data_IF_478126440525
#
_entry.id   IF_478126440525
#
_cell.length_a   1.000
_cell.length_b   1.000
_cell.length_c   1.000
_cell.angle_alpha   90.00
_cell.angle_beta   90.00
_cell.angle_gamma   90.00
#
_symmetry.space_group_name_H-M   'P 1'
#
loop_
_entity.id
_entity.type
_entity.pdbx_description
1 polymer ?
#
# COMPACT_ATOMS: atom_id res chain seq x y z
N UNK A 1 11.85 -49.39 -9.49
CA UNK A 1 12.51 -47.79 -9.29
C UNK A 1 10.98 -47.38 -9.14
N UNK A 2 11.35 -46.44 -8.51
CA UNK A 2 10.76 -45.84 -7.09
C UNK A 2 9.09 -44.69 -8.52
N UNK A 3 8.10 -44.96 -8.05
CA UNK A 3 6.69 -44.44 -8.71
C UNK A 3 6.73 -42.94 -8.32
N UNK A 4 7.98 -42.29 -7.93
CA UNK A 4 7.92 -41.06 -7.22
C UNK A 4 8.54 -40.27 -8.74
N UNK A 5 9.69 -41.19 -9.38
CA UNK A 5 10.21 -40.45 -10.48
C UNK A 5 9.66 -40.29 -11.77
N UNK A 6 8.57 -41.26 -11.78
CA UNK A 6 7.87 -41.40 -12.98
C UNK A 6 6.88 -40.11 -12.97
N UNK A 7 6.05 -39.67 -11.62
CA UNK A 7 5.41 -38.64 -11.46
C UNK A 7 6.09 -37.56 -11.66
N UNK A 8 7.43 -37.04 -11.64
CA UNK A 8 8.64 -36.01 -11.36
C UNK A 8 8.16 -35.68 -13.29
N UNK A 9 8.77 -37.00 -14.17
CA UNK A 9 8.93 -37.10 -15.30
C UNK A 9 7.73 -36.78 -15.68
N UNK A 10 6.24 -37.03 -15.39
CA UNK A 10 5.19 -36.88 -15.60
C UNK A 10 4.83 -35.02 -15.50
N UNK A 11 5.29 -35.03 -14.48
CA UNK A 11 4.82 -32.85 -13.77
C UNK A 11 6.00 -32.00 -14.97
N UNK A 12 7.09 -32.62 -15.16
CA UNK A 12 8.17 -31.87 -16.01
C UNK A 12 7.93 -31.61 -17.31
N UNK A 13 7.39 -32.75 -18.13
CA UNK A 13 6.56 -33.03 -19.28
C UNK A 13 5.21 -32.52 -19.42
N UNK A 14 4.14 -32.06 -18.42
CA UNK A 14 3.47 -31.60 -18.11
C UNK A 14 3.45 -29.83 -18.12
N UNK A 15 4.83 -29.53 -17.33
CA UNK A 15 5.14 -27.88 -17.79
C UNK A 15 5.53 -27.47 -19.15
N UNK A 16 6.06 -28.25 -19.78
CA UNK A 16 6.62 -27.99 -21.22
C UNK A 16 5.49 -27.99 -22.22
N UNK A 17 4.26 -29.08 -21.78
CA UNK A 17 2.81 -28.30 -22.91
C UNK A 17 1.94 -27.50 -22.46
N UNK A 18 2.27 -26.50 -21.84
CA UNK A 18 1.74 -25.49 -21.24
C UNK A 18 1.75 -23.85 -22.03
N UNK A 19 2.55 -24.19 -22.75
CA UNK A 19 3.13 -22.58 -24.02
C UNK A 19 1.11 -22.07 -24.56
N UNK A 20 0.33 -22.35 -23.59
CA UNK A 20 -0.01 -21.10 -24.01
C UNK A 20 -0.21 -19.62 -23.47
N UNK A 21 0.29 -18.83 -24.19
CA UNK A 21 0.70 -17.49 -23.59
C UNK A 21 0.19 -16.75 -22.62
N UNK A 22 -0.30 -17.08 -21.57
CA UNK A 22 -0.82 -16.11 -20.42
C UNK A 22 0.47 -15.30 -20.60
N UNK A 23 0.48 -14.54 -21.60
CA UNK A 23 0.86 -13.05 -21.11
C UNK A 23 0.43 -12.25 -20.21
N UNK A 24 0.88 -13.06 -18.88
CA UNK A 24 0.36 -12.21 -17.90
C UNK A 24 0.61 -10.39 -17.86
N UNK A 25 -0.33 -9.52 -18.41
CA UNK A 25 0.17 -8.42 -18.84
C UNK A 25 0.92 -7.71 -17.52
N UNK A 26 1.70 -6.49 -17.73
CA UNK A 26 2.39 -5.58 -17.05
C UNK A 26 1.13 -5.46 -15.62
N UNK A 27 -0.22 -4.85 -15.64
CA UNK A 27 -0.87 -4.92 -15.47
C UNK A 27 -1.30 -5.81 -14.21
N UNK A 28 -1.21 -7.03 -14.42
CA UNK A 28 -1.93 -8.21 -13.55
C UNK A 28 -0.76 -8.14 -12.29
N UNK A 29 0.79 -8.16 -12.94
CA UNK A 29 1.84 -8.04 -11.77
C UNK A 29 1.81 -6.93 -11.16
N UNK A 30 1.19 -5.60 -11.38
CA UNK A 30 1.34 -4.53 -10.46
C UNK A 30 -0.01 -4.36 -9.54
N UNK A 31 -0.91 -4.85 -9.96
CA UNK A 31 -1.96 -5.13 -9.10
C UNK A 31 -1.92 -6.06 -8.20
N UNK A 32 -0.85 -6.92 -8.49
CA UNK A 32 -0.31 -8.57 -7.46
C UNK A 32 0.62 -7.74 -6.02
N UNK A 33 1.64 -6.76 -7.04
CA UNK A 33 2.80 -5.91 -6.08
C UNK A 33 1.48 -5.10 -5.21
N UNK A 34 0.59 -4.32 -5.33
CA UNK A 34 -0.18 -3.68 -4.69
C UNK A 34 -0.94 -4.02 -4.09
N UNK A 35 -1.65 -5.17 -4.04
CA UNK A 35 -2.05 -6.24 -3.27
C UNK A 35 -1.30 -6.60 -1.71
N UNK A 36 -0.08 -6.91 -1.84
CA UNK A 36 0.85 -6.85 -1.13
C UNK A 36 1.81 -6.35 -0.17
N UNK A 37 1.13 -4.81 -0.44
CA UNK A 37 1.35 -3.73 0.33
C UNK A 37 0.91 -3.40 1.42
N UNK A 38 1.78 -3.43 2.43
CA UNK A 38 1.50 -3.31 3.95
C UNK A 38 1.02 -1.62 4.16
N UNK A 39 0.62 -1.16 5.29
CA UNK A 39 0.34 0.08 5.54
C UNK A 39 1.65 1.19 5.64
N UNK A 40 2.86 0.83 6.08
CA UNK A 40 4.59 0.91 5.69
C UNK A 40 4.66 1.62 4.65
N UNK A 41 4.29 0.66 3.64
CA UNK A 41 4.97 0.96 2.54
C UNK A 41 4.23 1.64 1.81
N UNK A 42 2.94 1.58 2.24
CA UNK A 42 1.66 2.32 1.15
C UNK A 42 2.33 4.01 1.50
N UNK A 43 2.67 4.40 3.30
CA UNK A 43 2.95 5.48 3.55
C UNK A 43 3.79 5.88 2.89
N UNK A 44 5.02 5.35 2.27
CA UNK A 44 6.24 5.39 1.95
C UNK A 44 5.67 6.20 -0.04
N UNK A 45 4.79 5.60 -0.45
CA UNK A 45 4.76 5.50 -1.60
C UNK A 45 4.44 6.99 -1.99
N UNK A 46 5.06 7.72 -3.13
CA UNK A 46 5.64 8.90 -3.44
C UNK A 46 4.48 9.19 -4.44
N UNK A 47 3.88 8.17 -4.92
CA UNK A 47 2.42 8.65 -5.67
C UNK A 47 1.29 9.24 -4.40
N UNK A 48 1.52 9.01 -3.43
CA UNK A 48 0.37 9.12 -2.27
C UNK A 48 1.30 11.04 -1.51
N UNK A 49 2.02 10.52 -1.56
CA UNK A 49 3.08 11.99 -0.99
C UNK A 49 4.39 12.28 -1.74
N UNK A 50 4.64 13.04 -2.80
CA UNK A 50 5.70 13.23 -3.74
C UNK A 50 6.82 13.56 -3.35
N UNK A 51 6.49 14.59 -1.56
CA UNK A 51 7.40 15.04 -1.07
C UNK A 51 7.45 14.67 0.02
N UNK A 52 8.72 14.57 1.10
CA UNK A 52 8.53 14.41 2.50
C UNK A 52 7.93 15.48 3.21
N UNK A 53 7.98 16.52 2.85
CA UNK A 53 6.88 17.73 3.47
C UNK A 53 5.24 17.09 3.47
N UNK A 54 5.20 16.73 2.28
CA UNK A 54 3.48 15.84 2.03
C UNK A 54 2.97 15.54 2.97
N UNK A 55 4.20 14.17 3.75
CA UNK A 55 4.12 12.97 4.25
C UNK A 55 4.10 13.53 5.83
N UNK A 56 4.91 15.05 5.86
CA UNK A 56 5.35 15.20 7.39
C UNK A 56 3.98 16.14 7.88
N UNK A 57 3.52 16.75 6.82
CA UNK A 57 2.37 18.17 7.02
C UNK A 57 0.96 16.64 6.91
N UNK A 58 0.82 15.50 7.02
CA UNK A 58 -0.15 14.86 6.96
C UNK A 58 -0.14 14.25 8.22
N UNK A 59 1.32 13.50 8.76
CA UNK A 59 1.46 13.04 9.94
C UNK A 59 1.17 14.17 10.96
N UNK A 60 1.29 15.32 11.10
CA UNK A 60 0.67 16.17 12.11
C UNK A 60 -0.48 16.52 12.41
N UNK A 61 -1.15 16.13 11.41
CA UNK A 61 -2.81 16.22 11.48
C UNK A 61 -3.48 14.98 12.17
N UNK A 62 -2.29 14.03 11.70
CA UNK A 62 -3.11 13.07 12.60
C UNK A 62 -2.83 11.91 13.40
N UNK A 63 -1.42 12.65 14.09
CA UNK A 63 -0.97 12.28 15.57
C UNK A 63 -1.23 13.46 16.19
N UNK A 64 -1.64 13.65 17.06
CA UNK A 64 -1.73 14.88 18.07
C UNK A 64 -0.77 15.15 19.23
N UNK A 65 0.14 14.35 19.48
CA UNK A 65 0.98 14.74 20.04
C UNK A 65 2.87 15.11 19.93
N UNK A 66 2.46 15.85 18.70
CA UNK A 66 3.65 16.03 17.63
C UNK A 66 3.25 16.86 17.04
N UNK A 67 4.21 17.61 17.18
CA UNK A 67 4.40 19.30 16.74
C UNK A 67 4.44 18.96 15.18
N UNK A 68 4.15 20.07 14.39
CA UNK A 68 4.55 20.02 12.76
C UNK A 68 6.09 19.58 12.43
N UNK A 69 6.81 20.15 13.33
CA UNK A 69 8.58 20.68 12.90
C UNK A 69 8.89 19.69 13.29
N UNK A 70 8.63 18.96 13.89
CA UNK A 70 9.20 17.55 14.27
C UNK A 70 9.36 16.53 13.39
N UNK A 71 8.48 16.33 12.48
CA UNK A 71 8.24 15.58 11.42
C UNK A 71 9.09 16.30 10.17
N UNK A 72 9.35 17.56 9.79
CA UNK A 72 10.14 17.90 8.76
C UNK A 72 11.84 17.12 8.88
N UNK A 73 12.47 17.19 9.80
CA UNK A 73 13.31 16.61 10.18
C UNK A 73 13.87 15.18 9.87
N UNK A 74 12.13 14.38 9.55
CA UNK A 74 12.69 12.92 9.94
C UNK A 74 12.89 12.56 8.80
N UNK A 75 13.30 11.47 8.70
CA UNK A 75 13.20 10.37 7.24
C UNK A 75 11.99 10.00 7.13
N UNK A 76 11.30 9.82 5.75
CA UNK A 76 10.08 9.43 5.39
C UNK A 76 9.50 7.81 5.94
N UNK A 77 10.67 7.22 5.85
CA UNK A 77 10.76 6.02 6.68
C UNK A 77 10.00 6.18 8.78
N UNK A 78 10.89 6.77 8.89
CA UNK A 78 10.50 7.74 10.50
C UNK A 78 9.25 8.18 10.30
N UNK A 79 8.82 8.56 9.97
CA UNK A 79 7.11 9.27 9.93
C UNK A 79 6.38 8.24 9.59
N UNK A 80 6.60 7.40 8.81
CA UNK A 80 5.79 6.09 8.36
C UNK A 80 5.63 5.75 9.35
N UNK A 81 6.48 4.77 10.34
CA UNK A 81 6.40 4.03 11.51
C UNK A 81 5.37 4.87 12.10
N UNK A 82 5.99 6.43 12.41
CA UNK A 82 5.26 6.47 13.62
C UNK A 82 3.65 6.94 13.27
N UNK A 83 3.30 7.07 11.94
CA UNK A 83 1.73 6.84 11.80
C UNK A 83 1.29 5.60 11.83
N UNK A 84 1.88 4.79 11.17
CA UNK A 84 1.75 3.00 12.00
C UNK A 84 1.54 2.39 13.29
N UNK A 85 2.68 2.90 13.86
CA UNK A 85 2.46 2.93 16.04
C UNK A 85 1.46 3.22 15.86
N UNK A 86 0.74 4.60 15.83
CA UNK A 86 0.02 5.50 16.43
C UNK A 86 -1.67 4.35 15.81
N UNK A 87 -1.69 3.78 14.44
CA UNK A 87 -2.80 3.51 13.97
C UNK A 87 -2.72 2.12 15.03
N UNK A 88 -2.14 1.51 14.42
CA UNK A 88 -1.95 0.13 15.35
C UNK A 88 -2.38 -0.06 16.88
N UNK A 89 -1.72 1.35 17.93
CA UNK A 89 -2.08 1.34 19.64
C UNK A 89 -3.84 2.10 19.32
N UNK A 90 -4.03 2.76 18.21
CA UNK A 90 -5.63 2.88 18.10
C UNK A 90 -6.51 2.13 17.97
N UNK A 91 -6.89 1.35 16.78
CA UNK A 91 -7.47 0.46 16.70
C UNK A 91 -7.27 -0.52 15.42
N UNK A 92 -6.97 -1.69 15.76
CA UNK A 92 -6.92 -2.52 14.05
C UNK A 92 -7.77 -2.60 13.23
N UNK A 93 -8.99 -2.36 13.36
CA UNK A 93 -9.55 -1.49 12.47
C UNK A 93 -9.38 -1.00 11.25
N UNK A 94 -8.72 0.37 11.88
CA UNK A 94 -8.60 1.43 11.24
C UNK A 94 -7.41 1.18 10.37
N UNK A 95 -6.06 0.38 11.09
CA UNK A 95 -5.08 -0.32 10.06
C UNK A 95 -5.54 -0.96 9.03
N UNK A 96 -6.74 -1.99 9.02
CA UNK A 96 -7.09 -2.55 8.04
C UNK A 96 -7.81 -1.95 7.05
N UNK A 97 -8.92 -1.17 7.32
CA UNK A 97 -9.75 0.06 6.97
C UNK A 97 -8.65 1.37 5.86
N UNK A 98 -7.12 1.96 6.61
CA UNK A 98 -6.84 2.84 5.85
C UNK A 98 -6.00 2.02 4.77
N UNK A 99 -5.56 0.61 5.13
CA UNK A 99 -4.85 -0.32 4.16
C UNK A 99 -5.46 -0.33 2.60
N UNK A 100 -6.61 -1.12 2.98
CA UNK A 100 -7.54 -1.10 1.97
C UNK A 100 -8.07 0.24 1.19
N UNK A 101 -7.96 1.09 2.31
CA UNK A 101 -8.59 2.92 1.06
C UNK A 101 -7.17 3.28 0.29
N UNK A 102 -5.85 2.79 0.92
CA UNK A 102 -4.79 3.23 0.26
C UNK A 102 -4.50 2.40 -1.05
N UNK A 103 -4.45 1.17 -0.66
CA UNK A 103 -4.32 0.46 -1.89
C UNK A 103 -5.68 0.52 -3.26
N UNK A 104 -6.73 0.56 -2.96
CA UNK A 104 -7.45 1.40 -4.00
C UNK A 104 -7.23 2.62 -4.89
N UNK A 105 -6.66 3.72 -3.79
CA UNK A 105 -6.26 4.92 -4.62
C UNK A 105 -5.32 4.78 -5.06
N UNK A 106 -4.25 4.17 -4.56
CA UNK A 106 -2.84 3.53 -5.61
C UNK A 106 -3.23 2.94 -6.68
N UNK A 107 -4.29 2.27 -7.24
CA UNK A 107 -4.85 1.61 -8.29
C UNK A 107 -5.67 2.08 -9.35
N UNK A 108 -6.41 3.12 -8.77
CA UNK A 108 -6.87 4.56 -9.52
C UNK A 108 -5.74 5.53 -9.85
N UNK A 109 -4.87 5.73 -9.10
CA UNK A 109 -3.72 6.58 -9.87
C UNK A 109 -2.78 5.97 -10.65
N UNK A 110 -2.85 4.55 -10.55
CA UNK A 110 -2.06 3.76 -11.94
C UNK A 110 -2.87 3.72 -12.87
N UNK A 111 -4.56 3.68 -12.75
CA UNK A 111 -5.36 3.23 -13.85
C UNK A 111 -5.46 5.12 -15.12
N UNK A 112 -5.14 6.13 -13.85
CA UNK A 112 -5.88 7.20 -14.20
C UNK A 112 -4.84 8.58 -13.30
N UNK A 113 -4.22 8.93 -14.36
CA UNK A 113 -3.96 10.81 -13.13
C UNK A 113 -5.09 10.89 -12.46
N UNK A 114 -4.57 11.43 -11.08
CA UNK A 114 -5.92 11.84 -10.29
C UNK A 114 -5.81 13.24 -10.41
N UNK A 115 -6.50 13.61 -10.77
CA UNK A 115 -7.09 15.23 -10.56
C UNK A 115 -6.41 15.84 -9.01
N UNK A 116 -6.29 16.82 -9.35
CA UNK A 116 -6.26 18.18 -8.09
C UNK A 116 -7.00 17.65 -6.82
N UNK A 117 -7.70 17.51 -6.91
CA UNK A 117 -9.00 17.20 -6.20
C UNK A 117 -9.24 15.78 -5.27
N UNK A 118 -8.83 14.80 -6.21
CA UNK A 118 -8.59 13.35 -5.74
C UNK A 118 -7.50 12.97 -4.70
N UNK A 119 -6.68 13.93 -4.53
CA UNK A 119 -5.51 13.76 -3.61
C UNK A 119 -6.08 14.32 -2.36
N UNK A 120 -6.62 15.42 -2.64
CA UNK A 120 -7.18 15.98 -0.96
C UNK A 120 -8.22 14.97 -0.54
N UNK A 121 -8.84 14.50 -1.34
CA UNK A 121 -10.29 13.74 -0.59
C UNK A 121 -9.18 12.16 -0.07
N UNK A 122 -8.88 11.83 -0.83
CA UNK A 122 -7.79 10.51 -0.54
C UNK A 122 -7.28 10.54 1.19
N UNK A 123 -6.80 11.91 1.48
CA UNK A 123 -6.00 12.57 2.26
C UNK A 123 -6.96 12.64 3.87
N UNK A 124 -8.23 13.60 3.37
CA UNK A 124 -9.32 13.59 4.43
C UNK A 124 -9.87 12.46 4.74
N UNK A 125 -10.24 11.34 3.73
CA UNK A 125 -10.76 10.28 4.30
C UNK A 125 -10.06 9.43 5.09
N UNK A 126 -8.59 8.89 4.75
CA UNK A 126 -7.79 8.52 5.65
C UNK A 126 -7.60 9.11 7.04
N UNK A 127 -7.35 10.53 6.85
CA UNK A 127 -7.23 11.44 8.07
C UNK A 127 -8.63 11.04 8.66
N UNK A 128 -10.00 10.78 8.50
CA UNK A 128 -11.11 10.32 9.14
C UNK A 128 -10.76 8.86 9.35
N UNK A 129 -10.46 7.89 8.80
CA UNK A 129 -9.94 6.24 9.46
C UNK A 129 -9.23 6.42 10.59
N UNK A 130 -8.09 7.27 10.45
CA UNK A 130 -6.91 7.30 11.58
C UNK A 130 -7.44 7.85 12.91
N UNK A 131 -8.50 8.78 12.46
CA UNK A 131 -9.01 9.20 13.81
C UNK A 131 -10.32 8.76 14.07
N UNK A 132 -10.50 7.88 13.15
CA UNK A 132 -11.96 6.98 14.12
C UNK A 132 -13.46 7.32 13.96
N UNK A 133 -13.16 7.92 12.81
CA UNK A 133 -14.57 9.05 12.14
C UNK A 133 -15.48 8.18 10.85
N UNK A 134 -14.47 7.23 10.29
CA UNK A 134 -15.31 6.42 9.11
C UNK A 134 -14.66 5.09 9.59
N UNK A 135 -15.32 3.89 9.54
CA UNK A 135 -14.57 2.71 9.46
C UNK A 135 -15.83 1.83 8.79
#
# INVERSE_FOLDING_TARGET
MSRIIEEYLHLARRAETGAGERSASPLSFKHSRIAQMHLFDLLREKKFFPRNSDLARFAARVLPDMRSYSFEKMARSDIAARIVEYVEKSDPRAQRALEQSMREALAHINSRPPARGDRASFLSRWERIIKGLEL
#
